data_IF_227395616197
#
_entry.id   IF_227395616197
#
_cell.length_a   1.000
_cell.length_b   1.000
_cell.length_c   1.000
_cell.angle_alpha   90.00
_cell.angle_beta   90.00
_cell.angle_gamma   90.00
#
_symmetry.space_group_name_H-M   'P 1'
#
loop_
_entity.id
_entity.type
_entity.pdbx_description
1 polymer ?
#
# COMPACT_ATOMS: atom_id res chain seq x y z
N UNK A 1 -19.08 -12.99 -24.35
CA UNK A 1 -19.33 -12.90 -22.94
C UNK A 1 -20.52 -11.89 -23.62
N UNK A 2 -21.87 -12.26 -22.58
CA UNK A 2 -23.11 -10.98 -22.14
C UNK A 2 -22.98 -10.42 -21.20
N UNK A 3 -23.21 -9.62 -21.16
CA UNK A 3 -23.46 -8.52 -20.11
C UNK A 3 -24.55 -7.53 -20.64
N UNK A 4 -25.79 -8.00 -19.39
CA UNK A 4 -27.33 -7.46 -19.79
C UNK A 4 -27.28 -6.48 -18.05
N UNK A 5 -27.69 -5.23 -18.69
CA UNK A 5 -27.83 -4.69 -17.50
C UNK A 5 -29.29 -4.10 -17.04
N UNK A 6 -30.15 -4.87 -16.12
CA UNK A 6 -31.75 -4.34 -15.98
C UNK A 6 -31.42 -3.76 -14.50
N UNK A 7 -32.95 -2.78 -14.20
CA UNK A 7 -33.10 -2.47 -13.63
C UNK A 7 -34.60 -3.30 -12.76
N UNK A 8 -34.99 -2.78 -11.96
CA UNK A 8 -35.77 -3.32 -11.18
C UNK A 8 -37.14 -2.76 -11.73
N UNK A 9 -37.18 -1.82 -12.47
CA UNK A 9 -38.33 -1.28 -12.79
C UNK A 9 -38.14 -1.99 -15.02
N UNK A 10 -37.48 -2.46 -15.08
CA UNK A 10 -37.40 -2.85 -16.42
C UNK A 10 -35.96 -3.00 -16.85
N UNK A 11 -35.65 -2.92 -18.37
CA UNK A 11 -34.59 -3.09 -18.83
C UNK A 11 -33.72 -1.48 -19.12
N UNK A 12 -34.57 -0.84 -18.93
CA UNK A 12 -34.13 0.92 -19.08
C UNK A 12 -32.79 1.32 -17.81
N UNK A 13 -32.00 1.52 -18.49
CA UNK A 13 -30.60 1.90 -17.92
C UNK A 13 -29.83 3.36 -18.57
N UNK A 14 -29.51 4.13 -17.63
CA UNK A 14 -29.32 5.64 -18.18
C UNK A 14 -27.40 5.21 -18.80
N UNK A 15 -27.76 5.98 -19.59
CA UNK A 15 -26.31 5.51 -20.45
C UNK A 15 -24.94 5.75 -20.69
N UNK A 16 -25.09 6.53 -19.03
CA UNK A 16 -23.99 7.31 -18.74
C UNK A 16 -23.58 6.07 -17.59
N UNK A 17 -24.49 5.47 -16.46
CA UNK A 17 -24.85 4.02 -15.22
C UNK A 17 -24.16 3.24 -16.42
N UNK A 18 -24.50 3.15 -17.52
CA UNK A 18 -24.01 1.70 -18.45
C UNK A 18 -22.40 1.84 -18.93
N UNK A 19 -22.44 3.34 -19.62
CA UNK A 19 -20.47 3.51 -20.32
C UNK A 19 -19.86 3.64 -18.78
N UNK A 20 -19.83 3.85 -17.62
CA UNK A 20 -19.44 3.52 -16.14
C UNK A 20 -18.96 1.75 -16.53
N UNK A 21 -19.87 1.05 -16.31
CA UNK A 21 -19.83 -0.22 -15.91
C UNK A 21 -18.90 -1.47 -17.24
N UNK A 22 -18.69 -0.92 -19.02
CA UNK A 22 -18.05 -0.79 -19.70
C UNK A 22 -17.06 -0.57 -19.47
N UNK A 23 -16.77 0.39 -19.43
CA UNK A 23 -15.26 1.09 -18.25
C UNK A 23 -14.76 0.08 -17.46
N UNK A 24 -15.66 0.01 -16.64
CA UNK A 24 -15.00 -0.94 -15.53
C UNK A 24 -14.75 -2.48 -15.89
N UNK A 25 -15.04 -2.86 -16.60
CA UNK A 25 -15.30 -4.37 -17.57
C UNK A 25 -13.80 -4.13 -18.07
N UNK A 26 -14.16 -3.21 -18.64
CA UNK A 26 -12.33 -3.18 -19.74
C UNK A 26 -11.33 -3.04 -18.98
N UNK A 27 -11.22 -2.48 -18.06
CA UNK A 27 -10.35 -2.25 -16.54
C UNK A 27 -9.78 -3.95 -16.52
N UNK A 28 -11.12 -4.54 -15.66
CA UNK A 28 -10.99 -5.89 -15.24
C UNK A 28 -10.29 -6.65 -16.73
N UNK A 29 -11.26 -6.76 -17.59
CA UNK A 29 -9.99 -7.57 -19.01
C UNK A 29 -8.78 -7.08 -19.39
N UNK A 30 -8.30 -5.73 -19.24
CA UNK A 30 -7.20 -5.48 -19.33
C UNK A 30 -6.09 -5.72 -18.28
N UNK A 31 -6.64 -5.31 -16.60
CA UNK A 31 -5.54 -6.06 -15.92
C UNK A 31 -5.44 -7.25 -15.40
N UNK A 32 -6.79 -8.02 -15.73
CA UNK A 32 -6.28 -9.43 -16.18
C UNK A 32 -6.02 -10.26 -17.39
N UNK A 33 -6.11 -9.39 -18.39
CA UNK A 33 -4.75 -9.97 -19.55
C UNK A 33 -3.26 -9.98 -18.90
N UNK A 34 -2.82 -8.73 -18.06
CA UNK A 34 -1.77 -8.04 -17.98
C UNK A 34 -1.33 -9.43 -16.70
N UNK A 35 -2.00 -9.72 -15.79
CA UNK A 35 -1.90 -11.28 -15.00
C UNK A 35 -2.05 -12.04 -15.39
N UNK A 36 -2.39 -12.86 -16.30
CA UNK A 36 -2.23 -13.74 -17.66
C UNK A 36 -0.95 -13.85 -18.51
N UNK A 37 -0.26 -12.34 -18.83
CA UNK A 37 1.09 -12.72 -19.41
C UNK A 37 2.42 -12.02 -18.77
N UNK A 38 2.15 -12.47 -17.25
CA UNK A 38 3.03 -12.27 -16.65
C UNK A 38 3.70 -10.89 -16.22
N UNK A 39 3.04 -9.79 -16.68
CA UNK A 39 3.54 -8.61 -16.49
C UNK A 39 3.70 -8.25 -14.65
N UNK A 40 4.43 -7.64 -14.28
CA UNK A 40 4.38 -6.99 -13.25
C UNK A 40 3.16 -6.54 -12.83
N UNK A 41 2.73 -6.21 -12.06
CA UNK A 41 1.88 -5.36 -11.70
C UNK A 41 2.16 -3.80 -11.25
N UNK A 42 1.30 -2.43 -11.92
CA UNK A 42 1.46 -1.35 -11.83
C UNK A 42 0.18 -0.86 -11.93
N UNK A 43 0.18 -0.18 -10.44
CA UNK A 43 -1.20 0.85 -10.73
C UNK A 43 -1.41 1.89 -11.42
N UNK A 44 -0.43 2.55 -11.61
CA UNK A 44 0.05 3.73 -12.11
C UNK A 44 0.11 3.71 -13.78
N UNK A 45 1.02 2.50 -13.98
CA UNK A 45 1.23 1.88 -15.49
C UNK A 45 0.77 2.49 -16.40
N UNK A 46 0.95 3.11 -17.18
CA UNK A 46 0.78 2.95 -18.98
C UNK A 46 0.48 1.19 -19.22
N UNK A 47 -0.67 0.45 -19.03
CA UNK A 47 -0.33 -0.98 -19.80
C UNK A 47 0.03 -0.95 -20.88
N UNK A 48 0.67 -2.03 -21.44
CA UNK A 48 1.96 -2.18 -22.65
C UNK A 48 0.43 -1.99 -23.79
N UNK A 49 1.13 -1.47 -24.48
CA UNK A 49 0.25 -1.37 -25.96
C UNK A 49 -0.34 -2.87 -26.65
N UNK A 50 0.34 -3.95 -26.33
CA UNK A 50 -0.31 -5.18 -26.37
C UNK A 50 -1.00 -5.89 -25.94
N UNK A 51 -1.37 -5.18 -24.30
CA UNK A 51 -2.38 -5.84 -23.87
C UNK A 51 -3.78 -4.89 -23.71
N UNK A 52 -3.18 -3.86 -24.45
CA UNK A 52 -4.39 -3.12 -24.54
C UNK A 52 -5.39 -3.21 -25.76
N UNK A 53 -4.48 -3.69 -26.62
CA UNK A 53 -4.43 -3.85 -27.85
C UNK A 53 -5.43 -5.28 -28.13
N UNK A 54 -4.59 -6.28 -26.90
CA UNK A 54 -5.13 -7.95 -27.48
C UNK A 54 -6.05 -8.45 -26.53
N UNK A 55 -6.72 -7.72 -25.70
CA UNK A 55 -7.07 -7.73 -24.48
C UNK A 55 -8.65 -6.04 -24.26
N UNK A 56 -8.67 -6.00 -25.52
CA UNK A 56 -9.64 -4.93 -25.60
C UNK A 56 -11.10 -5.35 -25.90
N UNK A 57 -12.73 -5.30 -25.51
CA UNK A 57 -13.59 -5.57 -25.19
C UNK A 57 -14.05 -4.47 -26.44
N UNK A 58 -14.91 -5.76 -27.85
CA UNK A 58 -15.88 -4.77 -28.80
C UNK A 58 -17.05 -5.21 -28.66
N UNK A 59 -18.04 -4.40 -28.75
CA UNK A 59 -19.40 -4.52 -28.66
C UNK A 59 -19.72 -5.38 -29.55
N UNK A 60 -20.22 -6.09 -29.64
CA UNK A 60 -20.37 -6.90 -30.90
C UNK A 60 -21.85 -6.77 -31.42
N UNK A 61 -23.16 -6.84 -29.92
CA UNK A 61 -24.22 -6.47 -30.54
C UNK A 61 -24.85 -5.94 -29.16
N UNK A 62 -26.14 -4.70 -29.16
CA UNK A 62 -26.49 -3.84 -28.54
C UNK A 62 -28.08 -4.16 -28.81
N UNK A 63 -28.74 -4.79 -27.53
CA UNK A 63 -30.54 -5.27 -27.65
C UNK A 63 -30.67 -4.30 -27.00
N UNK A 64 -32.22 -4.40 -26.39
CA UNK A 64 -32.82 -3.33 -25.37
C UNK A 64 -32.29 -4.00 -23.29
N UNK A 65 -31.59 -2.84 -23.47
CA UNK A 65 -30.69 -2.98 -21.92
C UNK A 65 -29.32 -3.93 -22.02
N UNK A 66 -29.23 -4.85 -22.98
CA UNK A 66 -28.19 -5.42 -23.16
C UNK A 66 -26.86 -5.44 -24.10
N UNK A 67 -25.61 -5.48 -23.69
CA UNK A 67 -24.44 -5.40 -24.79
C UNK A 67 -23.86 -6.76 -24.69
N UNK A 68 -23.76 -7.24 -25.81
CA UNK A 68 -22.64 -8.66 -25.92
C UNK A 68 -21.18 -8.00 -26.34
N UNK A 69 -20.41 -8.49 -25.52
CA UNK A 69 -19.12 -7.87 -26.03
C UNK A 69 -18.26 -9.47 -26.38
N UNK A 70 -17.26 -9.18 -27.03
CA UNK A 70 -16.17 -9.72 -27.70
C UNK A 70 -14.92 -9.19 -27.41
N UNK A 71 -13.93 -10.03 -27.37
CA UNK A 71 -12.79 -9.84 -26.89
C UNK A 71 -12.31 -10.72 -28.76
N UNK A 72 -11.52 -9.61 -29.78
CA UNK A 72 -10.86 -10.30 -30.80
C UNK A 72 -10.10 -11.00 -30.72
N UNK A 73 -10.55 -12.62 -31.38
CA UNK A 73 -9.09 -13.40 -31.05
C UNK A 73 -8.02 -12.42 -32.17
N UNK A 74 -7.28 -12.05 -31.73
CA UNK A 74 -5.33 -11.87 -32.31
C UNK A 74 -4.83 -13.17 -32.75
N UNK A 75 -4.97 -14.37 -33.28
CA UNK A 75 -4.80 -14.60 -34.76
C UNK A 75 -3.22 -14.41 -35.23
N UNK A 76 -2.10 -14.45 -34.85
CA UNK A 76 -1.22 -14.04 -35.71
C UNK A 76 -0.94 -15.11 -36.04
N UNK A 77 -1.33 -15.54 -37.31
CA UNK A 77 -1.06 -16.08 -38.69
C UNK A 77 0.41 -16.53 -38.58
N UNK A 78 1.01 -17.33 -38.26
CA UNK A 78 2.12 -17.99 -38.36
C UNK A 78 3.28 -19.18 -37.65
N UNK A 79 2.72 -19.64 -36.58
CA UNK A 79 3.19 -20.39 -35.43
C UNK A 79 2.82 -22.09 -35.41
N UNK A 80 4.03 -22.80 -35.45
CA UNK A 80 3.14 -24.14 -35.87
C UNK A 80 3.27 -24.92 -33.92
N UNK A 81 2.26 -25.71 -34.25
CA UNK A 81 1.50 -26.08 -32.86
C UNK A 81 2.69 -26.78 -32.72
N UNK A 82 3.38 -26.94 -31.66
CA UNK A 82 3.55 -28.51 -30.71
C UNK A 82 3.74 -27.70 -29.11
N UNK A 83 3.39 -28.33 -27.87
CA UNK A 83 3.49 -27.91 -26.56
C UNK A 83 2.81 -27.34 -25.89
N UNK A 84 1.90 -27.44 -24.67
CA UNK A 84 1.02 -27.67 -23.90
C UNK A 84 -0.78 -26.72 -24.53
N UNK A 85 -1.11 -27.66 -23.93
CA UNK A 85 -2.66 -27.47 -23.76
C UNK A 85 -3.44 -25.77 -23.66
N UNK A 86 -2.70 -25.13 -22.23
CA UNK A 86 -3.28 -23.91 -21.67
C UNK A 86 -2.85 -22.53 -22.12
N UNK A 87 -1.76 -22.66 -23.04
CA UNK A 87 -1.08 -21.29 -23.62
C UNK A 87 -1.82 -21.17 -25.18
N UNK A 88 -2.89 -22.22 -25.64
CA UNK A 88 -3.08 -21.44 -26.79
C UNK A 88 -4.32 -21.14 -26.75
N UNK A 89 -5.47 -21.03 -26.04
CA UNK A 89 -6.83 -20.56 -26.11
C UNK A 89 -6.55 -19.20 -26.65
N UNK A 90 -7.20 -18.45 -27.88
CA UNK A 90 -6.96 -17.20 -28.00
C UNK A 90 -7.23 -15.99 -26.32
N UNK A 91 -6.45 -15.32 -26.90
CA UNK A 91 -6.53 -14.14 -25.58
C UNK A 91 -7.81 -13.78 -25.42
N UNK A 92 -8.88 -13.63 -26.04
CA UNK A 92 -9.93 -13.77 -25.56
C UNK A 92 -10.98 -14.32 -24.91
N UNK A 93 -10.99 -16.05 -24.90
CA UNK A 93 -11.54 -16.64 -24.56
C UNK A 93 -10.90 -16.96 -23.10
N UNK A 94 -9.51 -16.59 -23.18
CA UNK A 94 -8.75 -16.69 -21.99
C UNK A 94 -8.96 -16.07 -20.40
N UNK A 95 -8.91 -14.51 -20.99
CA UNK A 95 -9.14 -14.06 -20.59
C UNK A 95 -10.75 -13.26 -19.91
N UNK A 96 -11.41 -14.04 -20.91
CA UNK A 96 -12.84 -14.22 -20.40
C UNK A 96 -13.81 -15.01 -19.53
N UNK A 97 -12.52 -16.24 -19.37
CA UNK A 97 -12.60 -17.68 -18.29
C UNK A 97 -11.94 -17.21 -17.48
N UNK A 98 -11.02 -16.35 -17.04
CA UNK A 98 -10.32 -15.98 -16.03
C UNK A 98 -11.44 -14.84 -15.13
N UNK A 99 -11.99 -14.16 -15.65
CA UNK A 99 -13.09 -13.39 -15.35
C UNK A 99 -13.79 -13.93 -14.42
N UNK A 100 -14.32 -15.00 -15.50
CA UNK A 100 -15.44 -15.75 -15.11
C UNK A 100 -15.34 -16.47 -13.79
N UNK A 101 -13.93 -17.28 -13.31
CA UNK A 101 -13.19 -17.78 -12.42
C UNK A 101 -13.20 -17.04 -11.31
N UNK A 102 -12.89 -15.83 -11.71
CA UNK A 102 -12.68 -14.82 -10.52
C UNK A 102 -13.72 -14.69 -9.81
N UNK A 103 -15.27 -13.73 -10.70
CA UNK A 103 -16.15 -13.63 -10.17
C UNK A 103 -16.85 -15.03 -9.45
N UNK A 104 -16.71 -16.10 -9.97
CA UNK A 104 -17.25 -17.32 -9.31
C UNK A 104 -16.73 -17.45 -7.69
N UNK A 105 -14.98 -17.46 -7.79
CA UNK A 105 -14.30 -17.56 -6.35
C UNK A 105 -14.73 -16.17 -5.24
N UNK A 106 -15.57 -14.54 -5.80
CA UNK A 106 -15.56 -14.12 -4.91
C UNK A 106 -16.91 -14.52 -4.67
N UNK A 107 -18.03 -14.85 -5.51
CA UNK A 107 -19.57 -15.24 -4.89
C UNK A 107 -19.03 -16.19 -4.28
N UNK A 108 -18.21 -17.17 -4.19
CA UNK A 108 -18.36 -18.42 -3.36
C UNK A 108 -19.13 -19.72 -3.69
N UNK A 109 -18.87 -19.82 -4.81
CA UNK A 109 -19.89 -20.55 -5.92
C UNK A 109 -19.29 -22.48 -5.97
N UNK A 110 -17.63 -21.94 -6.01
CA UNK A 110 -16.92 -23.14 -6.36
C UNK A 110 -15.63 -23.50 -5.53
N UNK A 111 -15.54 -23.49 -4.37
CA UNK A 111 -14.83 -23.57 -3.28
C UNK A 111 -13.01 -23.58 -3.33
N UNK A 112 -12.87 -22.54 -4.37
CA UNK A 112 -11.77 -22.16 -4.36
C UNK A 112 -11.69 -20.62 -4.09
N UNK A 113 -10.53 -20.50 -3.25
CA UNK A 113 -10.26 -19.39 -3.05
C UNK A 113 -9.84 -18.06 -4.06
N UNK A 114 -10.30 -17.01 -3.76
CA UNK A 114 -9.71 -16.17 -4.98
C UNK A 114 -8.38 -15.92 -4.72
N UNK A 115 -7.38 -16.50 -3.59
CA UNK A 115 -5.61 -16.74 -4.42
C UNK A 115 -5.74 -17.60 -4.77
N UNK A 116 -6.32 -18.80 -5.21
CA UNK A 116 -6.04 -19.60 -6.13
C UNK A 116 -6.07 -19.54 -7.41
N UNK A 117 -7.42 -18.38 -7.58
CA UNK A 117 -7.49 -18.09 -9.26
C UNK A 117 -6.00 -16.73 -9.14
N UNK A 118 -6.14 -16.16 -8.64
CA UNK A 118 -4.75 -14.44 -9.13
C UNK A 118 -3.89 -15.14 -7.48
N UNK A 119 -2.64 -15.31 -7.76
CA UNK A 119 -1.69 -15.73 -6.93
C UNK A 119 -1.37 -14.54 -6.18
N UNK A 120 -1.13 -13.35 -7.23
CA UNK A 120 -0.49 -12.44 -7.64
C UNK A 120 -1.15 -11.23 -6.65
N UNK A 121 -0.73 -11.07 -5.19
CA UNK A 121 -1.49 -9.77 -4.22
C UNK A 121 -2.01 -8.70 -5.07
N UNK A 122 -1.26 -7.95 -5.58
CA UNK A 122 -1.43 -7.03 -6.15
C UNK A 122 -2.50 -6.86 -7.40
N UNK A 123 -1.91 -7.79 -8.23
CA UNK A 123 -3.24 -7.97 -9.16
C UNK A 123 -4.75 -8.49 -8.68
N UNK A 124 -4.60 -9.04 -7.44
CA UNK A 124 -5.86 -9.71 -7.00
C UNK A 124 -6.24 -8.00 -5.94
N UNK A 125 -5.46 -7.48 -5.01
CA UNK A 125 -6.33 -6.52 -4.76
C UNK A 125 -7.14 -5.75 -5.42
N UNK A 126 -6.33 -5.05 -6.68
CA UNK A 126 -6.30 -4.55 -8.20
C UNK A 126 -7.64 -5.04 -8.29
N UNK A 127 -7.97 -6.22 -8.66
CA UNK A 127 -8.97 -6.67 -9.36
C UNK A 127 -10.15 -7.05 -8.61
N UNK A 128 -9.97 -6.73 -7.39
CA UNK A 128 -11.32 -6.59 -6.11
C UNK A 128 -11.77 -5.28 -6.13
N UNK A 129 -10.56 -4.49 -6.51
CA UNK A 129 -11.30 -2.92 -6.49
C UNK A 129 -12.01 -3.02 -7.64
N UNK A 130 -11.25 -3.36 -8.84
CA UNK A 130 -11.98 -2.95 -10.12
C UNK A 130 -13.37 -3.80 -10.21
N UNK A 131 -13.70 -5.08 -9.79
CA UNK A 131 -14.77 -5.95 -9.91
C UNK A 131 -15.40 -5.11 -8.75
N UNK A 132 -15.40 -4.04 -7.39
CA UNK A 132 -16.09 -3.67 -6.56
C UNK A 132 -17.10 -2.41 -7.41
N UNK A 133 -16.15 -1.61 -8.83
CA UNK A 133 -16.60 -0.71 -9.38
C UNK A 133 -17.80 -1.30 -10.57
N UNK A 134 -17.49 -2.61 -11.37
CA UNK A 134 -18.35 -3.34 -11.73
C UNK A 134 -20.09 -3.67 -11.06
N UNK A 135 -20.05 -3.79 -9.81
CA UNK A 135 -21.10 -3.67 -8.69
C UNK A 135 -21.94 -2.54 -9.18
N UNK A 136 -23.34 -2.58 -9.16
CA UNK A 136 -24.20 -1.66 -8.68
C UNK A 136 -24.09 -1.01 -8.15
N UNK A 137 -24.09 0.12 -7.40
CA UNK A 137 -24.31 1.46 -6.42
C UNK A 137 -25.45 1.09 -6.09
N UNK A 138 -26.57 1.32 -6.63
CA UNK A 138 -27.71 1.74 -6.62
C UNK A 138 -28.85 0.36 -6.35
N UNK A 139 -29.07 0.43 -5.11
CA UNK A 139 -29.93 -1.05 -4.79
C UNK A 139 -30.86 -1.60 -5.97
N UNK A 140 -31.56 -0.67 -6.82
CA UNK A 140 -32.77 -1.21 -7.32
C UNK A 140 -31.73 -1.45 -8.93
N UNK A 141 -30.40 -1.90 -8.80
CA UNK A 141 -29.77 -2.37 -10.49
C UNK A 141 -29.41 -3.92 -10.22
N UNK A 142 -29.63 -4.39 -11.21
CA UNK A 142 -28.93 -5.29 -11.12
C UNK A 142 -28.12 -5.91 -12.62
N UNK A 143 -26.83 -6.42 -12.66
CA UNK A 143 -25.89 -6.91 -13.74
C UNK A 143 -26.20 -8.23 -13.90
N UNK A 144 -26.48 -8.54 -15.29
CA UNK A 144 -26.20 -9.94 -15.42
C UNK A 144 -24.90 -9.81 -16.06
N UNK A 145 -24.31 -10.55 -15.93
CA UNK A 145 -22.79 -11.36 -16.70
C UNK A 145 -22.87 -13.06 -16.61
N UNK A 146 -23.15 -12.92 -18.55
CA UNK A 146 -22.85 -14.47 -18.78
C UNK A 146 -21.33 -14.46 -19.56
N UNK A 147 -20.20 -15.52 -18.82
CA UNK A 147 -19.47 -15.43 -18.92
C UNK A 147 -19.22 -16.66 -20.11
N UNK A 148 -18.10 -17.72 -20.26
CA UNK A 148 -17.95 -19.00 -20.95
C UNK A 148 -18.41 -19.75 -19.79
N UNK A 149 -18.62 -20.74 -20.45
CA UNK A 149 -19.20 -22.42 -19.76
C UNK A 149 -20.79 -22.40 -19.60
N UNK A 150 -21.64 -21.53 -20.27
CA UNK A 150 -22.98 -20.94 -19.08
C UNK A 150 -23.20 -20.80 -18.42
N UNK A 151 -22.36 -20.11 -17.36
CA UNK A 151 -22.14 -19.72 -16.20
C UNK A 151 -22.50 -18.05 -15.86
N UNK A 152 -23.86 -17.71 -15.46
CA UNK A 152 -24.43 -16.70 -14.93
C UNK A 152 -24.67 -16.05 -13.69
N UNK A 153 -24.01 -14.80 -13.27
CA UNK A 153 -23.95 -14.17 -11.89
C UNK A 153 -25.17 -13.03 -12.22
N UNK A 154 -25.96 -12.93 -11.52
CA UNK A 154 -26.74 -11.52 -11.00
C UNK A 154 -26.21 -10.49 -9.87
N UNK A 155 -25.70 -9.41 -10.34
CA UNK A 155 -24.43 -8.95 -9.07
C UNK A 155 -25.07 -7.53 -8.70
N UNK A 156 -25.27 -7.70 -7.84
CA UNK A 156 -26.77 -6.65 -6.59
C UNK A 156 -25.71 -5.71 -5.80
N UNK A 157 -26.23 -4.70 -5.72
CA UNK A 157 -25.99 -3.68 -4.80
C UNK A 157 -25.49 -4.40 -3.35
N UNK A 158 -26.84 -5.25 -2.94
CA UNK A 158 -26.23 -6.23 -1.75
C UNK A 158 -24.98 -6.73 -1.46
N UNK A 159 -24.63 -7.85 -2.94
CA UNK A 159 -23.17 -8.27 -3.44
C UNK A 159 -22.19 -7.64 -2.39
N UNK A 160 -22.17 -6.37 -2.69
CA UNK A 160 -20.76 -5.69 -2.56
C UNK A 160 -20.09 -5.59 -1.26
N UNK A 161 -20.75 -5.57 0.06
CA UNK A 161 -20.47 -6.12 1.25
C UNK A 161 -19.61 -7.10 1.72
N UNK A 162 -19.74 -8.48 0.80
CA UNK A 162 -18.69 -9.49 0.28
C UNK A 162 -17.46 -8.85 -0.11
N UNK A 163 -17.26 -8.47 -0.95
CA UNK A 163 -16.15 -8.04 -1.45
C UNK A 163 -15.75 -6.58 -0.49
N UNK A 164 -16.10 -5.70 -0.77
CA UNK A 164 -15.72 -5.19 1.53
C UNK A 164 -15.00 -5.75 2.03
N UNK A 165 -15.65 -7.31 2.38
CA UNK A 165 -15.41 -7.88 2.90
C UNK A 165 -14.02 -8.80 2.69
N UNK A 166 -13.86 -9.11 1.44
CA UNK A 166 -12.72 -9.92 1.23
C UNK A 166 -11.68 -8.61 1.24
N UNK A 167 -11.75 -7.62 1.02
CA UNK A 167 -10.47 -6.40 0.90
C UNK A 167 -9.94 -6.18 2.36
N UNK A 168 -10.72 -6.12 3.32
CA UNK A 168 -10.66 -5.96 4.45
C UNK A 168 -10.20 -7.26 5.71
N UNK A 169 -10.40 -8.07 4.69
CA UNK A 169 -9.66 -9.38 5.49
C UNK A 169 -8.30 -9.54 5.39
N UNK A 170 -8.32 -9.33 4.20
CA UNK A 170 -6.72 -9.32 3.81
C UNK A 170 -6.04 -8.12 4.05
N UNK A 171 -6.79 -6.79 4.41
CA UNK A 171 -5.84 -5.85 5.42
C UNK A 171 -5.38 -6.27 6.70
N UNK A 172 -6.19 -7.34 7.32
CA UNK A 172 -5.91 -7.96 8.60
C UNK A 172 -4.76 -8.90 8.44
N UNK A 173 -4.33 -9.25 7.36
CA UNK A 173 -3.56 -10.88 7.25
C UNK A 173 -1.98 -10.18 7.18
N UNK A 174 -1.50 -9.05 6.52
CA UNK A 174 -0.17 -8.99 6.61
C UNK A 174 0.20 -8.03 7.76
N UNK A 175 0.88 -8.08 8.76
CA UNK A 175 1.33 -7.42 9.99
C UNK A 175 1.84 -5.93 9.29
N UNK A 176 0.62 -5.05 9.88
CA UNK A 176 1.38 -3.74 10.06
C UNK A 176 2.94 -3.22 10.47
N UNK A 177 3.65 -2.86 9.81
CA UNK A 177 5.25 -2.51 10.16
C UNK A 177 5.44 -0.72 9.98
N UNK A 178 6.21 -0.22 11.07
CA UNK A 178 6.37 1.22 11.22
C UNK A 178 7.53 0.74 10.92
N UNK A 179 7.77 2.17 9.88
CA UNK A 179 8.95 2.36 9.44
C UNK A 179 9.61 4.14 9.63
N UNK A 180 10.55 4.79 9.69
CA UNK A 180 11.16 5.37 10.14
C UNK A 180 11.98 6.07 8.54
N UNK A 181 12.19 7.05 8.25
CA UNK A 181 13.18 7.44 7.58
C UNK A 181 12.87 8.95 6.77
N UNK A 182 14.32 9.09 6.03
CA UNK A 182 14.15 11.03 5.23
C UNK A 182 13.09 10.09 3.69
N UNK A 183 12.61 10.86 3.72
CA UNK A 183 11.60 10.98 2.44
C UNK A 183 12.30 11.43 1.27
N UNK A 184 13.47 11.22 1.19
CA UNK A 184 14.59 12.06 -0.20
C UNK A 184 14.07 12.02 -1.63
N UNK A 185 13.28 11.32 -2.38
CA UNK A 185 12.54 11.45 -3.57
C UNK A 185 11.17 10.84 -3.56
N UNK A 186 10.71 11.33 -4.11
CA UNK A 186 9.20 10.73 -4.88
C UNK A 186 8.50 11.21 -6.20
N UNK A 187 8.78 9.39 -6.49
CA UNK A 187 7.99 9.48 -8.34
C UNK A 187 6.85 9.56 -8.38
N UNK A 188 6.34 10.60 -8.85
CA UNK A 188 4.83 10.59 -9.06
C UNK A 188 4.13 10.11 -10.27
N UNK A 189 5.18 9.37 -11.29
CA UNK A 189 4.81 8.72 -12.15
C UNK A 189 4.85 7.18 -11.36
N UNK A 190 3.97 6.44 -12.74
CA UNK A 190 3.15 5.97 -12.85
C UNK A 190 3.32 4.51 -11.47
N UNK A 191 5.11 4.12 -11.38
CA UNK A 191 5.31 3.17 -10.51
C UNK A 191 4.76 3.73 -8.67
N UNK A 192 4.40 4.90 -8.71
CA UNK A 192 4.11 5.68 -7.50
C UNK A 192 5.29 5.41 -6.09
N UNK A 193 6.33 5.52 -6.51
CA UNK A 193 7.66 5.35 -5.53
C UNK A 193 8.13 5.98 -4.67
N UNK A 194 8.20 6.32 -3.53
CA UNK A 194 8.77 7.34 -2.42
C UNK A 194 10.36 6.62 -2.35
N UNK A 195 11.61 7.10 -2.66
CA UNK A 195 12.58 6.63 -1.61
C UNK A 195 13.07 6.86 -0.37
N UNK A 196 12.86 6.04 0.36
CA UNK A 196 13.14 6.49 2.29
C UNK A 196 14.47 6.13 1.98
N UNK A 197 15.38 7.25 2.27
CA UNK A 197 16.84 6.84 2.63
C UNK A 197 16.72 6.64 4.62
N UNK A 198 17.33 5.50 4.90
CA UNK A 198 17.20 5.51 6.49
C UNK A 198 18.80 4.32 6.37
N UNK A 199 19.19 4.59 7.13
CA UNK A 199 20.60 3.67 7.22
C UNK A 199 20.84 2.34 6.83
N UNK A 200 22.22 2.86 5.77
CA UNK A 200 22.76 1.39 5.37
C UNK A 200 22.09 0.73 3.87
N UNK A 201 20.87 1.17 4.05
CA UNK A 201 19.68 0.93 3.22
C UNK A 201 18.88 1.54 2.55
N UNK A 202 18.69 2.31 1.71
CA UNK A 202 17.70 2.86 0.27
C UNK A 202 16.35 1.82 0.09
N UNK A 203 15.31 2.15 1.15
CA UNK A 203 14.24 1.06 0.64
C UNK A 203 13.25 1.81 -0.53
N UNK A 204 12.45 1.11 -1.10
CA UNK A 204 11.40 1.82 -2.61
C UNK A 204 9.52 1.56 -1.48
N UNK A 205 9.71 2.35 -1.03
CA UNK A 205 8.00 2.92 -0.89
C UNK A 205 7.15 3.02 -2.16
N UNK A 206 6.23 1.81 -2.13
CA UNK A 206 5.31 2.48 -2.92
C UNK A 206 3.87 2.77 -1.94
N UNK A 207 3.30 4.00 -2.49
CA UNK A 207 2.20 4.32 -1.85
C UNK A 207 0.85 4.83 -3.15
N UNK A 208 -0.43 4.59 -2.44
CA UNK A 208 -1.17 4.59 -2.66
C UNK A 208 -1.48 6.32 -3.64
N UNK A 209 -2.84 6.11 -4.67
CA UNK A 209 -2.23 8.12 -4.89
C UNK A 209 -3.29 9.14 -4.21
N UNK A 210 -3.92 8.51 -3.16
CA UNK A 210 -4.53 9.20 -2.44
C UNK A 210 -3.70 10.04 -0.86
N UNK A 211 -2.68 8.98 -0.59
CA UNK A 211 -1.06 9.87 -0.08
C UNK A 211 -0.01 10.81 -0.83
N UNK A 212 -0.54 10.83 -2.31
CA UNK A 212 -0.07 12.00 -3.32
C UNK A 212 0.67 13.15 -2.33
N UNK A 213 -0.83 14.04 -2.01
CA UNK A 213 -0.54 15.22 -1.76
C UNK A 213 0.42 15.13 -0.69
N UNK A 214 0.20 14.67 0.29
CA UNK A 214 0.87 14.65 1.34
C UNK A 214 1.93 13.95 1.54
N UNK A 215 2.60 13.26 0.51
CA UNK A 215 3.75 12.79 0.26
C UNK A 215 4.76 13.79 0.04
N UNK A 216 4.27 14.60 -1.42
CA UNK A 216 4.58 15.99 -1.75
C UNK A 216 5.03 16.91 -0.58
N UNK A 217 4.47 17.33 0.33
CA UNK A 217 4.46 18.31 1.35
C UNK A 217 5.35 18.00 1.90
N UNK A 218 5.95 16.40 2.58
CA UNK A 218 6.38 15.97 3.28
C UNK A 218 8.22 15.49 2.51
N UNK A 219 8.08 16.24 1.36
CA UNK A 219 9.39 15.91 0.68
C UNK A 219 10.76 16.14 1.54
N UNK A 220 12.25 15.75 1.65
CA UNK A 220 13.00 16.17 2.20
C UNK A 220 12.96 16.25 3.58
N UNK A 221 11.57 15.45 4.43
CA UNK A 221 11.44 16.07 5.45
C UNK A 221 11.73 14.32 6.08
N UNK A 222 11.55 14.11 7.92
CA UNK A 222 11.22 12.91 8.48
C UNK A 222 10.23 12.53 8.26
N UNK A 223 9.87 10.86 8.12
CA UNK A 223 8.62 10.79 7.84
C UNK A 223 8.47 9.67 8.71
N UNK A 224 7.31 9.10 9.24
CA UNK A 224 6.66 7.94 9.88
C UNK A 224 5.94 7.66 8.42
N UNK A 225 6.70 6.05 7.98
CA UNK A 225 5.59 5.12 7.03
C UNK A 225 4.92 4.37 8.06
N UNK A 226 3.72 3.76 7.82
CA UNK A 226 2.97 2.55 8.66
C UNK A 226 1.94 1.87 7.26
N UNK A 227 2.83 0.76 7.01
CA UNK A 227 2.56 -0.28 6.24
C UNK A 227 3.13 -1.49 5.76
N UNK A 228 3.56 -2.09 4.64
CA UNK A 228 3.28 -3.88 4.75
C UNK A 228 4.73 -3.98 3.72
N UNK A 229 5.63 -4.73 4.17
CA UNK A 229 6.96 -4.97 3.96
C UNK A 229 6.77 -6.51 3.01
N UNK A 230 6.59 -6.13 1.68
CA UNK A 230 6.86 -7.27 0.56
C UNK A 230 8.52 -7.62 1.36
N UNK A 231 8.90 -8.69 1.36
CA UNK A 231 10.57 -9.42 1.70
C UNK A 231 10.67 -10.25 0.05
N UNK A 232 12.13 -10.64 0.15
CA UNK A 232 12.55 -11.83 -0.35
C UNK A 232 12.30 -12.79 -0.42
N UNK A 233 11.85 -13.71 -0.97
CA UNK A 233 11.47 -15.37 -0.52
C UNK A 233 13.19 -15.80 0.05
N UNK A 234 12.71 -16.78 1.41
CA UNK A 234 13.94 -16.83 1.89
C UNK A 234 15.15 -16.03 2.05
N UNK A 235 14.81 -14.73 2.19
CA UNK A 235 15.59 -13.38 3.05
C UNK A 235 14.48 -12.31 3.81
N UNK A 236 15.88 -11.89 4.91
CA UNK A 236 14.70 -10.79 5.78
C UNK A 236 14.60 -9.40 4.82
N UNK A 237 15.51 -8.88 4.19
CA UNK A 237 15.61 -8.41 2.97
C UNK A 237 14.27 -7.72 2.55
N UNK A 238 13.60 -6.21 2.74
CA UNK A 238 12.02 -5.94 2.01
C UNK A 238 12.34 -5.89 0.08
N UNK A 239 11.55 -6.23 -0.36
CA UNK A 239 11.74 -6.01 -1.67
C UNK A 239 10.79 -4.71 -1.91
N UNK A 240 9.55 -4.53 -1.46
CA UNK A 240 8.74 -3.59 -1.45
C UNK A 240 8.65 -3.02 -0.50
N UNK A 241 8.03 -1.93 -0.18
CA UNK A 241 6.86 -1.53 1.39
C UNK A 241 5.89 -0.65 0.91
N UNK A 242 4.52 -1.43 1.31
CA UNK A 242 3.35 -0.44 0.67
C UNK A 242 3.00 0.27 1.91
N UNK A 243 3.05 1.16 1.32
CA UNK A 243 2.62 2.51 2.58
C UNK A 243 0.97 2.35 2.28
N UNK A 244 0.24 2.62 3.96
CA UNK A 244 -1.09 2.97 3.98
C UNK A 244 -0.95 3.99 4.86
N UNK A 245 -0.62 4.60 5.56
CA UNK A 245 -0.05 5.95 6.09
C UNK A 245 1.24 6.27 5.97
N UNK A 246 1.22 7.58 5.70
CA UNK A 246 2.31 8.42 5.84
C UNK A 246 2.15 9.66 6.74
N UNK A 247 2.96 9.77 7.69
CA UNK A 247 3.13 10.93 8.93
C UNK A 247 4.52 11.61 9.06
N UNK A 248 4.54 13.47 9.16
CA UNK A 248 5.71 13.76 9.80
C UNK A 248 6.35 13.10 10.66
N UNK A 249 7.69 13.11 11.30
CA UNK A 249 8.17 12.50 12.25
C UNK A 249 8.76 13.71 12.67
N UNK A 250 8.24 14.60 12.98
CA UNK A 250 9.32 15.95 13.95
C UNK A 250 9.35 15.68 15.37
N UNK A 251 8.41 14.97 16.03
CA UNK A 251 8.97 15.09 17.56
C UNK A 251 8.32 13.25 17.95
N UNK A 252 9.27 12.48 19.31
CA UNK A 252 8.63 11.47 19.44
C UNK A 252 8.83 11.52 21.33
N UNK A 253 7.81 10.69 21.87
CA UNK A 253 7.90 10.70 23.22
C UNK A 253 8.87 9.68 23.33
N UNK A 254 10.33 10.50 24.97
CA UNK A 254 11.20 9.64 24.89
C UNK A 254 10.73 8.75 26.17
N UNK A 255 11.17 7.19 25.53
CA UNK A 255 10.89 6.00 26.50
C UNK A 255 11.98 6.02 27.21
N UNK A 256 11.82 5.02 27.97
CA UNK A 256 12.80 4.23 28.82
C UNK A 256 14.51 4.02 27.77
N UNK A 257 15.67 3.95 28.16
CA UNK A 257 16.74 3.97 27.55
C UNK A 257 17.84 3.96 28.57
N UNK A 258 18.76 3.12 28.08
CA UNK A 258 20.33 2.71 28.43
C UNK A 258 20.95 3.65 27.97
N UNK A 259 22.37 3.87 28.70
CA UNK A 259 23.07 4.55 28.67
C UNK A 259 24.46 4.36 29.75
N UNK A 260 25.26 3.94 28.78
CA UNK A 260 26.65 3.31 29.58
C UNK A 260 25.84 2.45 30.70
N UNK A 261 26.24 2.85 32.23
CA UNK A 261 26.01 1.67 32.73
C UNK A 261 24.49 1.77 33.53
N UNK A 262 23.83 2.73 33.08
CA UNK A 262 22.60 3.16 33.57
C UNK A 262 21.59 3.06 32.84
N UNK A 263 19.99 2.68 33.72
CA UNK A 263 18.52 3.23 32.96
C UNK A 263 18.45 4.29 33.68
N UNK A 264 17.98 4.97 32.33
CA UNK A 264 17.14 6.21 32.57
C UNK A 264 15.39 6.25 32.20
N UNK A 265 14.93 6.67 33.19
CA UNK A 265 12.91 6.37 33.11
C UNK A 265 12.74 7.66 33.24
N UNK A 266 11.89 8.45 31.96
CA UNK A 266 11.34 9.67 32.15
C UNK A 266 10.58 9.55 33.31
N UNK A 267 10.27 10.14 34.41
CA UNK A 267 9.16 10.42 34.94
C UNK A 267 8.03 11.32 34.84
N UNK A 268 8.33 12.52 33.21
CA UNK A 268 7.45 12.65 33.20
C UNK A 268 7.34 12.77 31.37
N UNK A 269 6.14 13.24 30.65
CA UNK A 269 6.60 12.65 29.03
C UNK A 269 7.70 14.46 28.65
N UNK A 270 8.32 13.50 27.93
CA UNK A 270 9.35 14.50 27.56
C UNK A 270 9.53 13.91 26.17
N UNK A 271 9.08 15.38 25.26
CA UNK A 271 9.33 15.55 23.85
C UNK A 271 10.89 15.51 23.54
N UNK A 272 11.34 14.32 22.62
CA UNK A 272 12.71 14.86 21.83
C UNK A 272 12.21 15.20 20.36
N UNK A 273 12.45 16.18 19.99
CA UNK A 273 12.72 16.66 18.82
C UNK A 273 13.36 16.28 17.18
N UNK A 274 13.24 16.16 16.29
CA UNK A 274 13.73 15.31 15.51
C UNK A 274 13.65 16.31 14.19
N UNK A 275 14.95 16.65 13.69
CA UNK A 275 14.92 17.33 12.54
C UNK A 275 16.15 16.86 11.80
N UNK A 276 16.31 16.97 10.24
CA UNK A 276 17.26 16.64 9.26
C UNK A 276 17.53 17.93 8.22
N UNK A 277 19.13 18.33 8.82
CA UNK A 277 19.91 19.38 8.45
C UNK A 277 21.03 18.91 7.90
N UNK A 278 21.53 19.85 6.85
CA UNK A 278 23.05 19.55 6.12
C UNK A 278 23.22 17.90 5.79
N UNK A 279 22.31 17.13 5.78
CA UNK A 279 22.86 15.65 5.50
C UNK A 279 22.51 14.96 7.36
N UNK A 280 22.55 15.43 8.26
CA UNK A 280 22.53 15.21 9.77
C UNK A 280 20.92 15.34 10.50
N UNK A 281 20.68 13.89 10.63
CA UNK A 281 19.66 13.63 11.74
C UNK A 281 20.33 14.71 13.09
N UNK A 282 19.28 15.56 13.39
CA UNK A 282 19.44 15.90 15.01
C UNK A 282 18.45 15.75 15.82
N UNK A 283 18.62 15.18 17.09
CA UNK A 283 17.98 14.52 18.07
C UNK A 283 17.80 15.43 19.32
N UNK A 284 16.82 16.63 19.46
CA UNK A 284 17.40 17.60 21.08
C UNK A 284 16.10 17.27 21.60
N UNK A 285 16.72 17.64 23.05
CA UNK A 285 15.63 17.93 24.05
C UNK A 285 15.98 19.53 24.55
N UNK A 286 15.21 20.26 24.51
CA UNK A 286 15.32 21.53 24.34
C UNK A 286 15.51 21.88 26.01
N UNK A 287 14.75 21.05 26.81
CA UNK A 287 15.00 21.10 28.09
C UNK A 287 16.48 21.37 29.15
N UNK A 288 17.14 20.74 28.73
CA UNK A 288 18.30 20.32 29.44
C UNK A 288 19.67 20.61 27.86
N UNK A 289 19.33 21.10 26.95
CA UNK A 289 19.92 21.03 26.05
C UNK A 289 20.82 20.36 25.46
N UNK A 290 20.22 19.26 25.41
CA UNK A 290 20.79 17.76 25.25
C UNK A 290 20.69 17.70 23.90
N UNK A 291 21.64 17.34 22.96
CA UNK A 291 21.74 17.29 21.79
C UNK A 291 22.65 15.68 21.08
N UNK A 292 21.80 14.75 20.27
CA UNK A 292 22.55 13.72 19.26
C UNK A 292 22.80 13.82 18.22
N UNK A 293 23.79 14.21 17.11
CA UNK A 293 23.65 14.19 15.76
C UNK A 293 24.46 13.18 15.29
N UNK A 294 23.57 12.73 13.95
CA UNK A 294 24.73 11.65 13.23
C UNK A 294 23.84 11.78 11.80
N UNK A 295 24.97 11.48 11.10
CA UNK A 295 24.42 11.07 9.38
C UNK A 295 23.45 9.32 9.53
N UNK A 296 23.28 8.85 10.98
CA UNK A 296 22.83 7.94 11.18
C UNK A 296 21.56 8.15 12.19
N UNK A 297 20.36 7.57 11.97
CA UNK A 297 19.23 8.13 12.98
C UNK A 297 19.57 7.78 14.78
N UNK A 298 19.49 6.28 14.36
CA UNK A 298 19.96 5.68 16.00
C UNK A 298 21.09 5.78 15.98
N UNK A 299 22.41 6.39 15.52
CA UNK A 299 23.52 6.75 16.27
C UNK A 299 23.67 8.41 16.27
N UNK A 300 22.26 8.92 16.04
CA UNK A 300 21.92 10.32 16.68
C UNK A 300 21.34 9.99 18.25
N UNK A 301 20.72 8.77 18.12
CA UNK A 301 19.68 8.87 19.42
C UNK A 301 20.72 8.75 20.49
N UNK A 302 21.52 7.59 20.26
CA UNK A 302 22.48 6.81 21.13
C UNK A 302 23.47 8.40 21.51
N UNK A 303 23.92 9.02 20.67
CA UNK A 303 24.85 10.02 21.06
C UNK A 303 23.79 11.32 22.15
N UNK A 304 22.54 10.99 21.59
CA UNK A 304 21.43 12.06 22.80
C UNK A 304 21.14 11.45 24.19
N UNK A 305 21.80 9.93 23.73
CA UNK A 305 21.39 9.10 25.16
C UNK A 305 23.06 9.07 26.26
N UNK A 306 23.92 9.32 25.11
CA UNK A 306 25.22 9.68 25.88
C UNK A 306 25.13 10.95 26.46
N UNK A 307 25.11 11.87 25.91
CA UNK A 307 24.89 13.35 26.47
C UNK A 307 24.29 13.22 27.76
N UNK A 308 22.64 12.63 27.23
CA UNK A 308 22.41 12.91 28.68
C UNK A 308 22.89 12.11 29.84
N UNK A 309 23.22 10.73 29.56
CA UNK A 309 24.63 10.74 30.70
C UNK A 309 25.63 11.11 31.40
N UNK A 310 26.58 11.73 30.18
CA UNK A 310 27.60 13.37 30.52
C UNK A 310 26.96 13.99 31.50
N UNK A 311 25.93 14.41 31.72
CA UNK A 311 24.81 15.55 32.00
C UNK A 311 24.88 14.91 33.03
N UNK A 312 24.30 13.35 33.39
CA UNK A 312 24.00 13.68 34.60
C UNK A 312 25.02 12.59 35.62
N UNK A 313 25.84 12.57 34.84
CA UNK A 313 27.19 12.37 35.63
C UNK A 313 27.94 13.78 36.45
N UNK A 314 27.33 14.60 35.51
CA UNK A 314 28.78 15.91 35.53
C UNK A 314 27.34 16.65 36.84
N UNK A 315 26.34 16.58 36.54
CA UNK A 315 25.26 17.51 37.77
C UNK A 315 24.55 16.87 38.61
N UNK A 316 24.02 15.70 38.37
CA UNK A 316 23.06 14.72 39.19
C UNK A 316 23.95 13.88 39.91
N UNK A 317 25.54 13.57 39.92
CA UNK A 317 25.83 12.51 41.13
C UNK A 317 27.03 13.58 41.90
N UNK A 318 27.47 14.61 41.21
CA UNK A 318 28.07 15.29 41.60
C UNK A 318 27.69 15.93 42.97
N UNK A 319 28.95 16.02 44.44
CA UNK A 319 27.78 17.18 45.78
C UNK A 319 27.49 18.10 45.05
N UNK A 320 26.30 18.76 45.85
CA UNK A 320 25.81 19.86 45.63
C UNK A 320 26.60 20.88 46.32
N UNK A 321 27.76 20.67 47.08
CA UNK A 321 28.56 21.90 47.24
C UNK A 321 29.98 22.31 46.59
N UNK A 322 29.76 21.13 45.86
CA UNK A 322 30.76 21.23 44.24
C UNK A 322 30.33 21.85 42.98
N UNK A 323 29.09 22.25 42.95
CA UNK A 323 28.13 22.98 41.81
C UNK A 323 28.06 23.97 42.20
N UNK A 324 28.28 24.96 40.98
CA UNK A 324 27.86 26.32 40.89
C UNK A 324 26.11 27.24 40.94
N UNK A 325 25.95 27.64 40.89
CA UNK A 325 24.41 28.15 41.28
C UNK A 325 23.41 27.95 39.79
N UNK A 326 24.31 27.43 38.51
CA UNK A 326 23.68 27.29 37.74
C UNK A 326 23.39 25.65 37.50
N UNK A 327 24.73 25.27 37.97
CA UNK A 327 24.81 23.56 38.00
C UNK A 327 23.99 23.03 39.20
N UNK A 328 23.42 23.54 39.88
CA UNK A 328 22.27 23.16 40.66
C UNK A 328 20.88 23.50 40.26
N UNK A 329 20.95 24.23 39.69
CA UNK A 329 19.50 24.36 38.55
C UNK A 329 19.26 23.11 37.93
N UNK A 330 20.19 22.67 37.07
CA UNK A 330 20.51 21.85 36.04
C UNK A 330 20.25 20.40 36.77
N UNK A 331 20.85 20.14 38.13
CA UNK A 331 20.84 19.17 38.76
C UNK A 331 19.25 19.41 39.21
N UNK A 332 18.51 20.12 39.67
CA UNK A 332 16.81 19.75 39.97
C UNK A 332 16.16 19.37 38.60
N UNK A 333 16.27 19.87 37.74
CA UNK A 333 15.71 19.52 36.53
C UNK A 333 16.39 18.14 35.92
N UNK A 334 17.11 17.80 35.46
CA UNK A 334 17.63 16.59 35.14
C UNK A 334 16.80 15.68 36.38
N UNK A 335 16.92 15.63 38.06
CA UNK A 335 16.15 15.08 38.51
C UNK A 335 14.68 14.86 38.73
N UNK A 336 14.41 15.76 38.56
CA UNK A 336 12.70 16.12 37.94
C UNK A 336 12.58 15.14 36.79
N UNK A 337 13.45 15.25 35.90
CA UNK A 337 12.74 14.61 34.44
C UNK A 337 13.21 13.57 34.37
N UNK A 338 13.74 12.61 35.31
CA UNK A 338 14.80 11.43 34.81
C UNK A 338 14.29 10.66 36.10
N UNK A 339 13.99 9.07 36.61
CA UNK A 339 14.53 8.31 37.57
C UNK A 339 15.55 7.34 37.00
N UNK A 340 16.57 6.83 37.72
CA UNK A 340 18.02 5.95 37.18
C UNK A 340 18.45 5.41 38.12
N UNK A 341 18.35 4.30 37.37
CA UNK A 341 18.41 2.65 38.30
C UNK A 341 20.11 2.34 38.01
#
# INVERSE_FOLDING_TARGET
MILRLCTSEGEKVGLEDAGKLLISLQEIAWHMGSFLEGQPFSEGGRLKKQILDDYCLLIKSISSGSVVVEVESAVKYGQPEIDNFQKYQPPGPRVITKITDFIASVEGEEGREVDDVVPDHAYRSRLLLDLLNLYPKKPNYALHFEGQGGRSFEMKAANRGRIEGLISQRQRHLGQEVRIGLLADLRVDPEKVMKIERIGEKFQAVYPGDLEARARDLLGHPVKLTGRAERISGSPKIKNFYVDKIEPYESYQLEEFEAGDRIFVPRIPIEVSVEYDEGLWVLSIPYVDAVGYSTDYYEAENQLHDFIDELWTEYALCPEDGLGETGKLLREVLLGLFEVN
#
